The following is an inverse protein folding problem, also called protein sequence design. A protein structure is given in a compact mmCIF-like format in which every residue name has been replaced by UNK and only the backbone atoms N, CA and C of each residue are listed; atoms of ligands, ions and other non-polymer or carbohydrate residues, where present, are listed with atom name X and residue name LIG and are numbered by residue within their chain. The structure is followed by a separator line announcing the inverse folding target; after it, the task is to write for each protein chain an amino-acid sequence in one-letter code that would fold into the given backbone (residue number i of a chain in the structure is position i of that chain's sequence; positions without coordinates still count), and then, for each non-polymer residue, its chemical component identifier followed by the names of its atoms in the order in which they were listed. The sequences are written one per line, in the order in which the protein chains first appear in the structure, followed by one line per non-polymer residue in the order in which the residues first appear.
data_IF_535796396459
#
_entry.id   IF_535796396459
#
_cell.length_a   1.000
_cell.length_b   1.000
_cell.length_c   1.000
_cell.angle_alpha   90.00
_cell.angle_beta   90.00
_cell.angle_gamma   90.00
#
_symmetry.space_group_name_H-M   'P 1'
#
loop_
_entity.id
_entity.type
_entity.pdbx_description
1 polymer ?
#
# COMPACT_ATOMS: atom_id res chain seq x y z
N UNK A 1 -0.07 -21.26 25.22
CA UNK A 1 -0.88 -21.07 23.88
C UNK A 1 -2.37 -20.87 24.51
N UNK A 2 -2.98 -20.97 25.08
CA UNK A 2 -3.94 -19.84 25.54
C UNK A 2 -4.14 -18.60 25.43
N UNK A 3 -2.97 -18.18 26.34
CA UNK A 3 -2.88 -16.21 26.64
C UNK A 3 -2.51 -15.46 24.96
N UNK A 4 -1.60 -15.90 24.20
CA UNK A 4 -1.67 -15.96 22.97
C UNK A 4 -2.76 -15.70 21.83
N UNK A 5 -3.62 -16.91 21.97
CA UNK A 5 -4.71 -17.09 21.00
C UNK A 5 -5.72 -15.95 21.57
N UNK A 6 -5.48 -15.70 23.06
CA UNK A 6 -6.84 -14.85 23.51
C UNK A 6 -6.31 -13.52 22.88
N UNK A 7 -5.11 -12.94 23.06
CA UNK A 7 -4.42 -12.08 22.37
C UNK A 7 -5.03 -11.51 20.94
N UNK A 8 -4.09 -12.81 20.58
CA UNK A 8 -4.63 -12.29 18.50
C UNK A 8 -6.38 -12.16 17.92
N UNK A 9 -6.74 -12.98 19.34
CA UNK A 9 -8.51 -13.10 18.78
C UNK A 9 -9.28 -11.60 19.08
N UNK A 10 -8.24 -10.90 20.16
CA UNK A 10 -9.21 -9.51 20.62
C UNK A 10 -8.20 -8.43 19.66
N UNK A 11 -7.56 -8.52 18.99
CA UNK A 11 -6.48 -7.94 18.13
C UNK A 11 -7.51 -7.73 16.98
N UNK A 12 -8.21 -8.82 16.65
CA UNK A 12 -8.17 -9.64 15.63
C UNK A 12 -7.47 -10.20 14.48
N UNK A 13 -6.20 -10.50 15.04
CA UNK A 13 -5.27 -10.98 13.98
C UNK A 13 -5.50 -12.42 13.93
N UNK A 14 -5.67 -13.06 12.45
CA UNK A 14 -6.55 -14.22 12.56
C UNK A 14 -5.50 -14.26 11.08
N UNK A 15 -4.57 -15.69 11.23
CA UNK A 15 -3.64 -16.42 10.14
C UNK A 15 -4.43 -16.88 9.40
N UNK A 16 -5.11 -16.98 8.44
CA UNK A 16 -6.12 -17.23 7.18
C UNK A 16 -5.46 -17.42 5.72
N UNK A 17 -5.13 -18.12 4.95
CA UNK A 17 -5.07 -18.26 3.68
C UNK A 17 -6.04 -17.19 2.80
N UNK A 18 -7.50 -17.73 3.12
CA UNK A 18 -8.43 -16.88 2.67
C UNK A 18 -8.33 -15.02 3.08
N UNK A 19 -7.91 -14.63 4.19
CA UNK A 19 -7.37 -13.06 4.22
C UNK A 19 -6.60 -12.83 4.06
N UNK A 20 -5.56 -13.20 4.16
CA UNK A 20 -4.26 -12.71 3.46
C UNK A 20 -4.24 -13.16 1.83
N UNK A 21 -4.26 -14.05 0.98
CA UNK A 21 -4.66 -14.47 0.08
C UNK A 21 -5.71 -13.72 -1.04
N UNK A 22 -6.85 -13.82 -0.93
CA UNK A 22 -7.94 -13.73 -1.62
C UNK A 22 -8.39 -12.52 -0.96
N UNK A 23 -9.00 -12.04 0.46
CA UNK A 23 -9.31 -10.56 1.02
C UNK A 23 -8.30 -9.44 0.91
N UNK A 24 -6.88 -9.45 0.92
CA UNK A 24 -5.90 -8.72 0.91
C UNK A 24 -5.39 -8.50 -0.78
N UNK A 25 -5.60 -9.51 -1.08
CA UNK A 25 -5.24 -9.17 -2.57
C UNK A 25 -6.75 -8.45 -3.43
N UNK A 26 -7.69 -9.19 -3.39
CA UNK A 26 -8.84 -8.45 -3.75
C UNK A 26 -8.80 -6.76 -3.33
N UNK A 27 -8.63 -6.36 -2.06
CA UNK A 27 -8.17 -5.09 -1.77
C UNK A 27 -7.62 -3.94 -2.32
N UNK A 28 -6.24 -4.87 -2.30
CA UNK A 28 -5.10 -4.26 -3.45
C UNK A 28 -5.45 -4.13 -4.41
N UNK A 29 -6.42 -4.63 -5.29
CA UNK A 29 -6.76 -5.00 -6.56
C UNK A 29 -7.55 -3.31 -6.75
N UNK A 30 -8.36 -3.29 -5.83
CA UNK A 30 -9.38 -2.02 -5.52
C UNK A 30 -8.61 -0.72 -5.32
N UNK A 31 -8.15 -0.75 -4.34
CA UNK A 31 -6.57 0.28 -3.79
C UNK A 31 -5.82 0.98 -5.54
N UNK A 32 -5.58 -0.03 -6.37
CA UNK A 32 -4.83 -0.40 -7.79
C UNK A 32 -5.70 0.48 -8.75
N UNK A 33 -7.10 0.34 -8.88
CA UNK A 33 -8.17 0.37 -9.56
C UNK A 33 -8.56 1.91 -9.59
N UNK A 34 -8.90 2.19 -7.97
CA UNK A 34 -8.82 3.24 -7.49
C UNK A 34 -8.16 4.50 -7.76
N UNK A 35 -6.63 4.38 -8.03
CA UNK A 35 -5.58 5.22 -8.13
C UNK A 35 -4.87 5.38 -9.80
N UNK A 36 -4.58 3.99 -10.05
CA UNK A 36 -3.80 3.94 -11.13
C UNK A 36 -5.01 3.91 -12.50
N UNK A 37 -5.88 3.25 -12.54
CA UNK A 37 -6.57 2.95 -14.04
C UNK A 37 -7.34 4.66 -13.48
N UNK A 38 -7.81 5.15 -12.59
CA UNK A 38 -8.45 6.21 -12.79
C UNK A 38 -7.68 7.37 -12.89
N UNK A 39 -5.93 7.65 -12.40
CA UNK A 39 -5.62 8.44 -12.43
C UNK A 39 -5.11 8.63 -14.83
N UNK A 40 -5.02 7.31 -14.89
CA UNK A 40 -4.80 6.81 -15.95
C UNK A 40 -5.93 7.45 -17.47
N UNK A 41 -7.01 7.29 -16.57
CA UNK A 41 -8.38 7.48 -17.62
C UNK A 41 -8.58 9.25 -17.29
N UNK A 42 -8.20 9.92 -16.47
CA UNK A 42 -8.14 10.87 -16.35
C UNK A 42 -7.21 11.68 -17.04
N UNK A 43 -5.85 11.59 -16.93
CA UNK A 43 -4.60 11.81 -17.95
C UNK A 43 -4.86 11.79 -19.79
N UNK A 44 -5.58 10.35 -19.78
CA UNK A 44 -5.87 10.72 -21.30
C UNK A 44 -7.23 11.23 -21.69
N UNK A 45 -8.26 11.18 -20.93
CA UNK A 45 -9.10 12.25 -21.25
C UNK A 45 -8.59 13.96 -21.01
N UNK A 46 -7.84 14.07 -20.64
CA UNK A 46 -7.31 15.62 -20.11
C UNK A 46 -6.55 15.85 -21.98
N UNK A 47 -5.68 14.69 -21.99
CA UNK A 47 -4.87 14.78 -23.03
C UNK A 47 -5.93 15.00 -24.40
N UNK A 48 -6.59 14.01 -24.81
CA UNK A 48 -7.06 13.61 -26.10
C UNK A 48 -8.57 14.81 -26.21
N UNK A 49 -9.23 15.22 -25.47
CA UNK A 49 -10.03 16.28 -25.31
C UNK A 49 -9.53 17.66 -25.10
N UNK A 50 -8.50 17.86 -24.79
CA UNK A 50 -7.75 19.13 -24.44
C UNK A 50 -8.23 19.49 -23.37
N UNK A 51 -9.09 19.00 -22.10
CA UNK A 51 -9.77 19.56 -21.31
C UNK A 51 -8.60 20.29 -20.21
N UNK A 52 -8.26 21.72 -20.68
CA UNK A 52 -7.15 22.16 -19.52
C UNK A 52 -7.59 22.24 -17.96
N UNK A 53 -8.29 22.20 -17.19
CA UNK A 53 -8.34 21.90 -15.71
C UNK A 53 -7.72 20.63 -15.31
N UNK A 54 -7.85 19.36 -16.75
CA UNK A 54 -6.91 18.52 -16.56
C UNK A 54 -5.85 17.89 -16.28
N UNK A 55 -5.26 19.04 -17.57
CA UNK A 55 -3.97 18.98 -17.77
C UNK A 55 -3.30 19.93 -17.05
N UNK A 56 -3.94 20.78 -16.43
CA UNK A 56 -3.24 21.83 -15.67
C UNK A 56 -2.39 20.67 -14.33
N UNK A 57 -0.93 21.16 -14.09
CA UNK A 57 -0.13 21.11 -13.04
C UNK A 57 -0.53 21.22 -11.83
N UNK A 58 -0.66 20.73 -10.67
CA UNK A 58 -0.84 20.97 -9.61
C UNK A 58 0.54 21.34 -8.71
N UNK A 59 0.77 22.64 -8.98
CA UNK A 59 1.63 23.22 -7.70
C UNK A 59 3.26 22.97 -8.80
N UNK A 60 3.42 24.48 -8.22
CA UNK A 60 5.14 24.66 -9.30
C UNK A 60 6.46 23.12 -8.57
N UNK A 61 6.67 23.02 -8.24
CA UNK A 61 7.77 22.07 -7.26
C UNK A 61 7.32 20.46 -7.48
N UNK A 62 6.12 20.20 -8.01
CA UNK A 62 5.77 18.70 -8.11
C UNK A 62 5.22 18.72 -9.61
N UNK A 63 5.40 18.33 -10.38
CA UNK A 63 4.44 18.87 -12.15
C UNK A 63 3.61 17.68 -12.50
N UNK A 64 2.85 17.57 -11.07
CA UNK A 64 1.54 16.41 -11.65
C UNK A 64 0.48 17.02 -12.17
N UNK A 65 -0.12 16.37 -12.92
CA UNK A 65 -1.49 16.63 -13.35
C UNK A 65 -2.37 16.08 -12.49
N UNK A 66 -4.07 16.34 -12.49
CA UNK A 66 -4.81 15.43 -11.56
C UNK A 66 -4.64 13.65 -11.61
N UNK A 67 -4.56 13.52 -12.66
CA UNK A 67 -4.34 11.87 -12.93
C UNK A 67 -3.13 11.47 -12.75
N UNK A 68 -2.01 11.91 -13.26
CA UNK A 68 -0.81 11.69 -12.78
C UNK A 68 -0.51 11.75 -10.81
N UNK A 69 -1.27 12.51 -10.00
CA UNK A 69 -0.82 12.63 -8.65
C UNK A 69 -1.77 11.46 -8.27
N UNK A 70 -3.09 11.71 -9.00
CA UNK A 70 -3.86 9.78 -8.76
C UNK A 70 -3.00 9.14 -8.85
N UNK A 71 -2.59 8.47 -9.99
CA UNK A 71 -1.47 7.15 -10.29
C UNK A 71 -0.47 7.38 -9.68
N UNK A 72 0.06 8.07 -9.15
CA UNK A 72 1.24 8.56 -8.27
C UNK A 72 1.10 7.79 -6.98
N UNK A 73 -0.43 7.79 -6.39
CA UNK A 73 -0.46 7.57 -4.99
C UNK A 73 -0.80 6.33 -5.14
N UNK A 74 -1.00 5.30 -5.74
CA UNK A 74 -1.44 3.57 -6.02
C UNK A 74 -0.58 3.06 -4.61
N UNK A 75 0.46 2.90 -4.28
CA UNK A 75 1.23 2.72 -3.32
C UNK A 75 0.19 3.17 -2.01
N UNK A 76 -0.10 3.98 -1.62
CA UNK A 76 -0.77 4.07 -0.73
C UNK A 76 -2.35 3.85 -0.75
N UNK A 77 -3.30 4.12 -1.87
CA UNK A 77 -4.58 3.33 -1.94
C UNK A 77 -4.15 1.80 -1.44
N UNK A 78 -3.47 1.38 -1.97
CA UNK A 78 -3.16 -0.21 -2.07
C UNK A 78 -3.12 -0.67 -0.73
N UNK A 79 -2.38 0.11 0.15
CA UNK A 79 -1.65 -0.38 1.84
C UNK A 79 -2.86 -0.08 2.55
N UNK A 80 -3.79 1.51 2.04
CA UNK A 80 -4.82 1.40 2.96
C UNK A 80 -6.25 0.52 2.49
N UNK A 81 -5.99 0.30 1.56
CA UNK A 81 -7.40 -0.69 1.10
C UNK A 81 -7.20 -2.49 1.71
N UNK A 82 -5.95 -3.00 1.20
CA UNK A 82 -5.09 -4.15 2.56
C UNK A 82 -5.43 -3.73 3.77
N UNK A 83 -4.60 -2.85 4.75
CA UNK A 83 -5.60 -2.32 6.21
C UNK A 83 -6.98 -2.62 6.31
N UNK A 84 -7.88 -1.95 5.58
CA UNK A 84 -9.10 -2.15 5.72
C UNK A 84 -9.53 -3.19 5.46
N UNK A 85 -9.43 -4.04 4.77
CA UNK A 85 -9.72 -5.25 4.72
C UNK A 85 -8.79 -6.29 5.83
N UNK A 86 -8.15 -6.39 6.42
CA UNK A 86 -7.50 -6.39 7.44
C UNK A 86 -8.22 -6.03 8.74
N UNK A 87 -9.39 -5.13 8.68
CA UNK A 87 -9.62 -4.38 9.46
C UNK A 87 -8.74 -3.61 10.58
N UNK A 88 -8.14 -3.14 10.26
CA UNK A 88 -6.58 -2.30 11.15
C UNK A 88 -7.56 -0.95 11.28
N UNK A 89 -6.89 -0.72 12.83
CA UNK A 89 -7.71 0.71 13.25
C UNK A 89 -7.11 1.53 12.16
N UNK A 90 -7.93 3.00 12.66
CA UNK A 90 -7.71 3.92 11.96
C UNK A 90 -6.05 4.54 11.88
N UNK A 91 -5.63 4.43 13.30
CA UNK A 91 -4.10 4.68 13.47
C UNK A 91 -3.24 4.34 12.83
N UNK A 92 -3.58 3.49 12.88
CA UNK A 92 -2.85 1.90 11.38
C UNK A 92 -3.03 2.22 10.20
N UNK A 93 -4.46 2.42 9.52
CA UNK A 93 -4.50 2.31 8.02
C UNK A 93 -4.16 3.80 7.38
N UNK A 94 -4.09 5.15 8.63
CA UNK A 94 -3.52 6.68 8.02
C UNK A 94 -2.30 6.16 8.21
N UNK A 95 -1.25 5.66 8.90
CA UNK A 95 0.38 5.05 8.76
C UNK A 95 0.68 4.30 7.31
N UNK A 96 0.17 3.23 6.93
CA UNK A 96 0.04 2.46 6.28
C UNK A 96 0.16 3.43 4.78
N UNK A 97 -0.23 4.68 4.61
CA UNK A 97 -0.47 5.26 3.65
C UNK A 97 1.37 5.58 3.24
N UNK A 98 1.78 6.49 4.59
CA UNK A 98 3.56 5.96 4.28
C UNK A 98 4.08 5.06 4.01
N UNK A 99 3.89 3.82 4.35
CA UNK A 99 5.07 2.48 4.13
C UNK A 99 4.21 1.88 2.54
N UNK A 100 3.00 2.49 2.18
CA UNK A 100 2.32 2.00 0.88
C UNK A 100 3.46 2.56 -0.14
N UNK A 101 3.61 3.69 0.03
CA UNK A 101 4.26 4.81 -0.70
C UNK A 101 5.73 4.35 -0.61
N UNK A 102 6.76 4.67 0.25
CA UNK A 102 7.55 4.01 0.22
C UNK A 102 7.79 2.61 -0.02
N UNK A 103 7.34 1.65 0.01
CA UNK A 103 7.72 -0.01 -0.41
C UNK A 103 6.83 0.14 -2.22
N UNK A 104 6.33 1.08 -2.37
CA UNK A 104 6.01 0.89 -4.23
C UNK A 104 7.46 1.37 -4.55
N UNK A 105 7.62 3.03 -4.29
CA UNK A 105 8.82 3.65 -4.66
C UNK A 105 10.33 2.48 -4.85
N UNK A 106 10.39 1.91 -3.53
CA UNK A 106 10.90 0.52 -3.99
C UNK A 106 11.12 -0.45 -4.37
N UNK A 107 10.13 -1.21 -4.76
CA UNK A 107 9.95 -1.85 -5.15
C UNK A 107 9.49 -1.85 -7.18
N UNK A 108 9.43 -0.85 -7.60
CA UNK A 108 9.64 -0.62 -8.68
C UNK A 108 8.54 -1.12 -9.75
N UNK A 109 8.83 -2.26 -10.47
CA UNK A 109 7.91 -3.12 -11.55
C UNK A 109 7.33 -3.64 -10.43
N UNK A 110 7.88 -4.19 -9.04
CA UNK A 110 7.37 -5.47 -8.16
C UNK A 110 6.49 -4.79 -7.74
N UNK A 111 6.57 -3.14 -7.44
CA UNK A 111 6.11 -2.05 -6.46
C UNK A 111 4.71 -3.01 -5.52
N UNK A 112 3.62 -2.99 -6.49
CA UNK A 112 2.16 -3.39 -6.17
C UNK A 112 2.84 -4.84 -5.59
N UNK A 113 3.05 -5.91 -6.15
CA UNK A 113 3.00 -6.68 -5.35
C UNK A 113 3.82 -6.95 -3.94
N UNK A 114 5.35 -6.00 -4.17
CA UNK A 114 5.77 -5.88 -2.44
C UNK A 114 5.23 -4.94 -1.43
N UNK A 115 4.09 -4.20 -2.09
CA UNK A 115 2.90 -3.67 -1.30
C UNK A 115 2.00 -4.49 -0.51
N UNK A 116 1.88 -5.60 -1.21
CA UNK A 116 0.55 -6.77 -0.60
C UNK A 116 1.55 -6.87 0.84
N UNK A 117 2.56 -8.05 0.63
CA UNK A 117 3.34 -8.78 1.57
C UNK A 117 3.74 -7.63 2.48
N UNK A 118 4.31 -6.14 2.33
CA UNK A 118 4.48 -5.57 3.64
C UNK A 118 3.36 -4.86 4.46
N UNK A 119 2.61 -4.37 3.26
CA UNK A 119 1.06 -3.76 4.17
C UNK A 119 0.59 -4.57 4.99
N UNK A 120 0.49 -6.09 4.86
CA UNK A 120 -0.13 -7.26 5.69
C UNK A 120 0.79 -6.83 6.92
N UNK A 121 1.89 -6.86 7.11
CA UNK A 121 3.37 -7.42 7.69
C UNK A 121 2.97 -6.05 8.44
N UNK A 122 2.77 -4.72 8.17
CA UNK A 122 2.87 -3.96 8.86
C UNK A 122 1.43 -3.40 9.37
N UNK A 123 0.23 -3.86 8.72
CA UNK A 123 -0.94 -3.74 9.76
C UNK A 123 -0.98 -4.85 10.52
N UNK A 124 -0.59 -6.16 10.49
CA UNK A 124 -0.40 -7.12 11.43
C UNK A 124 -0.05 -6.29 12.89
N UNK A 125 1.27 -6.06 12.44
CA UNK A 125 2.35 -5.31 13.88
C UNK A 125 1.69 -4.33 14.17
N UNK A 126 0.95 -3.27 13.46
CA UNK A 126 0.46 -1.85 13.86
C UNK A 126 -0.69 -2.61 14.80
N UNK A 127 -1.86 -3.55 14.29
CA UNK A 127 -2.80 -3.82 15.21
C UNK A 127 -2.46 -4.47 16.56
N UNK A 128 -1.61 -5.16 16.61
CA UNK A 128 -0.79 -5.83 17.68
C UNK A 128 -0.21 -5.05 19.27
N UNK A 129 0.42 -3.51 18.80
CA UNK A 129 0.67 -2.91 19.15
C UNK A 129 -0.65 -1.90 19.40
N UNK A 130 -1.51 -1.43 18.97
CA UNK A 130 -2.68 -0.61 18.96
C UNK A 130 -3.46 -1.04 20.12
N UNK A 131 -3.34 0.59 20.84
CA UNK A 131 -4.27 0.11 22.17
C UNK A 131 -3.20 -0.46 23.78
N UNK A 132 -2.47 -0.61 22.90
CA UNK A 132 -1.43 -1.27 24.49
C UNK A 132 -1.02 -0.19 25.01
N UNK A 133 -0.65 0.59 24.77
CA UNK A 133 -0.08 2.20 25.71
C UNK A 133 -1.07 3.45 25.67
N UNK A 134 -1.21 3.95 26.89
CA UNK A 134 -1.75 5.16 27.21
C UNK A 134 -1.48 6.32 26.36
N UNK A 135 -0.45 6.51 25.44
CA UNK A 135 -0.10 7.16 24.33
C UNK A 135 0.11 6.25 22.72
N UNK A 136 -0.98 5.79 22.59
CA UNK A 136 -1.03 5.21 21.74
C UNK A 136 -1.34 5.84 20.56
N UNK A 137 -1.95 6.64 20.16
CA UNK A 137 -1.83 8.35 19.06
C UNK A 137 -0.55 8.38 18.53
N UNK A 138 0.78 8.26 19.14
CA UNK A 138 1.79 8.11 19.22
C UNK A 138 2.94 7.09 19.00
N UNK A 139 2.12 5.80 19.37
CA UNK A 139 3.60 4.88 19.36
C UNK A 139 2.84 3.97 18.34
N UNK A 140 1.37 3.93 17.66
CA UNK A 140 1.01 2.81 16.90
C UNK A 140 1.72 3.39 15.31
N UNK A 141 1.31 4.97 15.06
CA UNK A 141 1.74 5.40 14.13
C UNK A 141 3.60 5.07 13.65
N UNK A 142 4.32 5.42 14.60
CA UNK A 142 5.75 5.28 14.85
C UNK A 142 6.12 3.83 14.44
N UNK A 143 5.43 3.03 15.12
CA UNK A 143 6.01 1.61 15.09
C UNK A 143 5.39 0.83 13.72
N UNK A 144 3.94 1.00 13.20
CA UNK A 144 3.53 0.58 12.04
C UNK A 144 4.41 0.94 10.83
N UNK A 145 4.95 2.42 11.11
CA UNK A 145 5.80 3.02 9.78
C UNK A 145 6.71 2.44 9.70
N UNK A 146 8.03 2.77 10.98
CA UNK A 146 9.03 1.66 10.97
C UNK A 146 9.07 0.35 10.84
N UNK A 147 7.99 -0.73 11.10
CA UNK A 147 8.06 -1.82 11.25
C UNK A 147 7.91 -2.13 9.50
N UNK A 148 6.79 -1.05 8.79
CA UNK A 148 6.67 -1.08 7.17
C UNK A 148 7.53 -0.87 6.13
N UNK A 149 8.39 0.17 6.71
CA UNK A 149 9.06 1.01 5.94
C UNK A 149 10.41 0.02 6.27
N UNK A 150 10.64 -0.44 7.15
CA UNK A 150 12.05 -1.25 7.72
C UNK A 150 11.86 -2.53 6.51
N UNK A 151 10.59 -3.03 6.75
CA UNK A 151 10.37 -4.46 5.82
C UNK A 151 10.14 -4.03 4.53
N UNK A 152 10.14 -2.88 4.07
CA UNK A 152 9.98 -2.32 2.56
C UNK A 152 11.06 -2.14 2.36
N UNK A 153 12.45 -2.05 2.93
CA UNK A 153 13.60 -1.74 2.75
C UNK A 153 13.92 -3.58 2.04
N UNK A 154 13.87 -4.28 3.01
CA UNK A 154 14.35 -5.61 2.42
C UNK A 154 13.53 -6.73 1.85
N UNK A 155 12.41 -6.37 1.49
CA UNK A 155 11.31 -7.07 0.66
C UNK A 155 11.36 -6.40 -0.38
N UNK A 156 11.34 -5.51 -0.88
CA UNK A 156 10.74 -4.61 -2.02
C UNK A 156 11.43 -4.59 -3.07
N UNK A 157 12.93 -4.26 -2.99
CA UNK A 157 14.31 -4.67 -3.43
C UNK A 157 14.24 -5.85 -4.39
N UNK A 158 14.24 -7.11 -3.80
CA UNK A 158 14.47 -8.24 -4.83
C UNK A 158 13.12 -8.62 -5.17
N UNK A 159 11.68 -8.33 -4.40
CA UNK A 159 10.71 -8.65 -5.25
C UNK A 159 10.39 -7.94 -7.15
N UNK A 160 11.38 -6.76 -7.08
CA UNK A 160 11.45 -5.60 -8.10
C UNK A 160 12.78 -5.85 -9.16
N UNK A 161 13.48 -6.66 -8.14
CA UNK A 161 14.30 -7.22 -9.32
C UNK A 161 13.90 -8.53 -10.36
N UNK A 162 12.84 -9.28 -9.46
CA UNK A 162 12.88 -10.64 -9.73
C UNK A 162 11.76 -9.78 -11.17
N UNK A 163 10.86 -9.24 -10.17
CA UNK A 163 9.25 -8.61 -11.32
C UNK A 163 10.38 -8.27 -12.50
N UNK A 164 11.06 -7.28 -12.75
CA UNK A 164 12.00 -6.80 -13.80
C UNK A 164 12.66 -8.05 -14.51
N UNK A 165 13.39 -9.19 -14.08
CA UNK A 165 13.93 -10.50 -14.50
C UNK A 165 12.36 -11.32 -15.49
N UNK A 166 11.15 -11.65 -14.72
CA UNK A 166 10.14 -11.86 -15.57
C UNK A 166 10.02 -10.77 -17.14
N UNK A 167 10.26 -9.33 -16.45
CA UNK A 167 9.32 -8.73 -17.35
C UNK A 167 10.27 -8.99 -18.86
N UNK A 168 11.54 -8.82 -18.59
CA UNK A 168 12.33 -9.00 -19.94
C UNK A 168 12.34 -10.73 -20.17
N UNK A 169 12.43 -11.84 -19.85
CA UNK A 169 12.25 -12.19 -20.30
C UNK A 169 11.21 -13.02 -21.46
N UNK A 170 9.84 -11.97 -21.21
CA UNK A 170 8.93 -11.92 -22.05
C UNK A 170 8.97 -11.47 -23.18
N UNK A 171 9.65 -10.20 -23.11
CA UNK A 171 10.18 -9.53 -24.08
C UNK A 171 10.98 -10.58 -25.24
N UNK A 172 11.80 -11.27 -24.68
CA UNK A 172 12.60 -11.98 -25.47
C UNK A 172 11.84 -13.30 -26.35
N UNK A 173 11.00 -13.46 -25.48
CA UNK A 173 10.34 -14.87 -26.64
C UNK A 173 9.22 -14.09 -27.79
#
# INVERSE_FOLDING_TARGET
MEKVNAFLKRKNIVFSAKRYGIDALGAMAQGLFCSLLIGTILNTLGSQFHIGFLTAQIGEKVPYTIGGLTSFMSGPAMAIAIGYALQAPPLVLFSLAAVGYACNLLGGAGGPLAVLFVAIIAAECGKAVSKETKIDILVTPIVTTLIGVGTAYVIAPPIGTAASAFGLSLIHI
#
